data_IF_909378717027
#
_entry.id   IF_909378717027
#
_cell.length_a   1.000
_cell.length_b   1.000
_cell.length_c   1.000
_cell.angle_alpha   90.00
_cell.angle_beta   90.00
_cell.angle_gamma   90.00
#
_symmetry.space_group_name_H-M   'P 1'
#
loop_
_entity.id
_entity.type
_entity.pdbx_description
1 polymer ?
#
# COMPACT_ATOMS: atom_id res chain seq x y z
N UNK A 1 -14.39 -0.82 -8.71
CA UNK A 1 -14.17 -1.64 -7.70
C UNK A 1 -15.21 -1.21 -7.28
N UNK A 2 -16.09 0.26 -7.11
CA UNK A 2 -17.19 0.36 -6.17
C UNK A 2 -18.71 -0.35 -6.32
N UNK A 3 -18.73 -0.74 -7.53
CA UNK A 3 -19.63 -2.31 -7.43
C UNK A 3 -19.66 -3.77 -7.09
N UNK A 4 -18.23 -3.76 -6.75
CA UNK A 4 -17.49 -5.05 -7.11
C UNK A 4 -17.14 -5.24 -5.69
N UNK A 5 -16.54 -4.80 -4.85
CA UNK A 5 -15.55 -4.60 -3.97
C UNK A 5 -15.55 -3.29 -3.34
N UNK A 6 -17.11 -2.73 -2.92
CA UNK A 6 -17.06 -1.30 -2.29
C UNK A 6 -16.49 -0.23 -2.17
N UNK A 7 -15.49 -0.09 -2.86
CA UNK A 7 -14.76 1.25 -3.33
C UNK A 7 -13.27 1.17 -2.75
N UNK A 8 -12.84 0.07 -2.28
CA UNK A 8 -11.26 -0.56 -2.03
C UNK A 8 -10.14 -0.50 -2.91
N UNK A 9 -8.86 0.75 -3.05
CA UNK A 9 -8.75 0.63 -4.65
C UNK A 9 -7.27 0.12 -3.96
N UNK A 10 -7.22 -1.13 -4.71
CA UNK A 10 -6.54 -2.06 -4.62
C UNK A 10 -5.08 -1.80 -5.24
N UNK A 11 -5.29 -1.10 -5.55
CA UNK A 11 -4.03 -0.84 -7.08
C UNK A 11 -3.58 0.89 -6.70
N UNK A 12 -3.62 1.47 -5.58
CA UNK A 12 -3.23 2.49 -4.56
C UNK A 12 -1.79 2.19 -4.32
N UNK A 13 -1.11 3.69 -5.20
CA UNK A 13 0.16 3.55 -4.92
C UNK A 13 0.66 4.46 -3.63
N UNK A 14 0.69 3.04 -2.50
CA UNK A 14 0.65 3.83 -1.42
C UNK A 14 2.32 4.62 -0.87
N UNK A 15 3.04 4.10 -1.24
CA UNK A 15 4.53 4.79 -1.50
C UNK A 15 4.37 6.70 -1.92
N UNK A 16 4.15 7.03 -3.06
CA UNK A 16 3.64 8.25 -3.46
C UNK A 16 3.28 9.17 -2.78
N UNK A 17 2.04 8.35 -2.33
CA UNK A 17 1.14 9.08 -1.51
C UNK A 17 1.06 9.84 0.43
N UNK A 18 2.22 9.29 0.32
CA UNK A 18 3.23 9.08 1.91
C UNK A 18 3.63 10.34 1.75
N UNK A 19 4.73 9.83 0.81
CA UNK A 19 6.02 11.10 0.04
C UNK A 19 5.02 12.57 -0.22
N UNK A 20 3.52 12.42 -1.22
CA UNK A 20 3.26 13.55 -1.36
C UNK A 20 2.39 14.28 0.04
N UNK A 21 2.20 13.65 0.97
CA UNK A 21 2.13 13.90 2.28
C UNK A 21 2.98 14.61 3.50
N UNK A 22 4.18 14.62 2.40
CA UNK A 22 5.18 15.35 3.00
C UNK A 22 6.27 14.44 4.47
N UNK A 23 5.97 12.87 4.09
CA UNK A 23 6.98 12.51 4.60
C UNK A 23 7.98 11.85 4.00
N UNK A 24 9.28 11.35 4.67
CA UNK A 24 10.06 10.21 4.26
C UNK A 24 10.31 9.02 3.86
N UNK A 25 9.80 8.19 3.46
CA UNK A 25 10.15 6.49 4.09
C UNK A 25 11.26 6.27 4.20
N UNK A 26 11.75 5.62 5.49
CA UNK A 26 12.58 5.31 6.27
C UNK A 26 13.40 3.70 5.81
N UNK A 27 12.36 3.09 5.48
CA UNK A 27 12.04 1.32 5.41
C UNK A 27 11.11 1.02 4.83
N UNK A 28 11.10 0.11 3.33
CA UNK A 28 9.49 -0.19 3.27
C UNK A 28 10.00 -2.05 2.74
N UNK A 29 8.78 -2.88 2.74
CA UNK A 29 9.00 -3.90 2.45
C UNK A 29 7.60 -4.29 1.70
N UNK A 30 7.73 -5.13 0.65
CA UNK A 30 6.24 -5.42 0.07
C UNK A 30 6.16 -6.31 -0.47
N UNK A 31 5.30 -7.43 -0.48
CA UNK A 31 5.28 -8.70 -0.97
C UNK A 31 3.70 -8.79 -0.99
N UNK A 32 3.33 -10.14 -1.63
CA UNK A 32 1.80 -10.64 -2.29
C UNK A 32 2.19 -11.89 -0.47
N UNK A 33 1.04 -11.64 -0.09
CA UNK A 33 1.47 -12.27 1.46
C UNK A 33 0.68 -14.00 0.82
N UNK A 34 1.11 -14.96 1.90
CA UNK A 34 0.95 -16.62 1.43
C UNK A 34 -0.50 -16.31 2.18
N UNK A 35 -1.01 -17.72 1.47
CA UNK A 35 -2.52 -18.29 1.77
C UNK A 35 -3.57 -16.92 1.49
N UNK A 36 -3.21 -15.76 0.27
CA UNK A 36 -3.87 -15.56 0.15
C UNK A 36 -4.20 -14.95 -1.36
N UNK A 37 -5.92 -15.24 -2.22
CA UNK A 37 -5.37 -14.64 -3.41
C UNK A 37 -4.45 -13.75 -3.78
N UNK A 38 -3.63 -14.00 -4.85
CA UNK A 38 -2.89 -13.04 -5.13
C UNK A 38 -3.34 -11.76 -5.94
N UNK A 39 -4.51 -11.42 -6.16
CA UNK A 39 -4.70 -9.87 -6.70
C UNK A 39 -5.51 -9.70 -5.64
N UNK A 40 -5.67 -10.02 -4.25
CA UNK A 40 -5.91 -9.34 -3.41
C UNK A 40 -4.90 -9.05 -2.11
N UNK A 41 -3.90 -9.62 -2.33
CA UNK A 41 -2.73 -10.08 -0.86
C UNK A 41 -1.38 -9.35 -1.28
N UNK A 42 -1.60 -8.29 -2.20
CA UNK A 42 -0.27 -7.38 -2.23
C UNK A 42 -0.16 -6.17 -0.70
N UNK A 43 0.61 -6.20 -0.51
CA UNK A 43 0.81 -5.20 0.94
C UNK A 43 1.99 -4.67 1.34
N UNK A 44 1.99 -3.62 1.59
CA UNK A 44 3.52 -2.74 1.92
C UNK A 44 3.59 -2.42 3.69
N UNK A 45 4.69 -2.83 3.99
CA UNK A 45 5.33 -2.50 5.19
C UNK A 45 6.25 -1.56 5.70
N UNK A 46 6.73 -1.15 6.73
CA UNK A 46 7.95 0.21 6.66
C UNK A 46 7.58 0.75 7.75
N UNK A 47 7.91 2.45 7.63
CA UNK A 47 8.47 3.21 8.56
C UNK A 47 8.50 4.86 7.66
N UNK A 48 8.01 5.84 8.54
CA UNK A 48 8.18 6.76 7.76
C UNK A 48 8.89 8.27 8.52
N UNK A 49 9.17 9.44 8.30
CA UNK A 49 9.29 9.90 9.46
C UNK A 49 8.87 11.87 8.88
N UNK A 50 8.68 12.57 9.52
CA UNK A 50 8.72 14.14 8.97
C UNK A 50 9.56 14.43 8.12
N UNK A 51 10.31 15.09 7.13
CA UNK A 51 10.60 15.12 6.55
C UNK A 51 11.82 16.40 6.92
#
# INVERSE_FOLDING_TARGET
>A
WGRIAGGCNINRDIPTLIEEGGFKITDMESMYVPSTPRILGFTYWGAAQIR
#
